data_IF_307285588249
#
_entry.id   IF_307285588249
#
_cell.length_a   1.000
_cell.length_b   1.000
_cell.length_c   1.000
_cell.angle_alpha   90.00
_cell.angle_beta   90.00
_cell.angle_gamma   90.00
#
_symmetry.space_group_name_H-M   'P 1'
#
loop_
_entity.id
_entity.type
_entity.pdbx_description
1 polymer ?
#
# COMPACT_ATOMS: atom_id res chain seq x y z
N UNK A 1 1.90 21.27 -13.09
CA UNK A 1 0.70 22.22 -12.25
C UNK A 1 -0.35 21.74 -12.04
N UNK A 2 -1.22 21.58 -13.45
CA UNK A 2 -2.27 21.02 -13.36
C UNK A 2 -2.55 19.72 -12.60
N UNK A 3 -1.77 18.18 -13.17
CA UNK A 3 -1.89 16.94 -12.07
C UNK A 3 -1.39 16.86 -10.78
N UNK A 4 -0.64 17.81 -10.49
CA UNK A 4 -0.58 17.91 -8.86
C UNK A 4 -2.02 18.70 -8.08
N UNK A 5 -3.09 19.46 -8.67
CA UNK A 5 -3.84 19.95 -8.29
C UNK A 5 -5.04 19.30 -8.37
N UNK A 6 -4.83 18.38 -9.42
CA UNK A 6 -6.05 17.09 -9.59
C UNK A 6 -5.74 15.96 -8.90
N UNK A 7 -4.17 15.87 -8.36
CA UNK A 7 -3.98 14.99 -7.38
C UNK A 7 -4.02 15.03 -6.08
N UNK A 8 -4.06 16.27 -5.38
CA UNK A 8 -4.33 16.86 -4.09
C UNK A 8 -5.79 17.33 -3.98
N UNK A 9 -6.84 16.53 -4.99
CA UNK A 9 -8.19 16.77 -4.77
C UNK A 9 -8.75 15.31 -4.56
N UNK A 10 -7.52 14.18 -4.64
CA UNK A 10 -7.88 12.51 -4.38
C UNK A 10 -7.43 12.51 -3.44
N UNK A 11 -5.99 12.28 -3.13
CA UNK A 11 -4.63 12.00 -1.95
C UNK A 11 -4.94 12.73 -0.74
N UNK A 12 -5.38 13.88 -1.27
CA UNK A 12 -5.38 15.30 0.12
C UNK A 12 -4.17 15.38 1.22
N UNK A 13 -2.95 15.33 0.65
CA UNK A 13 -1.86 15.36 1.43
C UNK A 13 -1.92 16.71 2.46
N UNK A 14 -1.78 16.66 3.81
CA UNK A 14 -1.86 17.50 4.92
C UNK A 14 -0.46 17.95 5.22
N UNK A 15 0.02 19.01 6.36
CA UNK A 15 1.00 19.60 6.90
C UNK A 15 1.70 18.32 7.62
N UNK A 16 1.34 17.57 8.36
CA UNK A 16 1.21 16.69 8.89
C UNK A 16 2.11 15.41 8.37
N UNK A 17 1.91 15.35 6.84
CA UNK A 17 1.86 14.36 6.20
C UNK A 17 3.88 14.05 5.82
N UNK A 18 4.21 13.01 6.23
CA UNK A 18 5.67 12.63 5.58
C UNK A 18 5.74 11.76 4.88
N UNK A 19 6.62 12.05 3.60
CA UNK A 19 6.88 11.47 2.08
C UNK A 19 8.32 10.75 2.15
N UNK A 20 8.10 9.73 1.96
CA UNK A 20 9.64 8.82 2.02
C UNK A 20 9.79 9.00 0.38
N UNK A 21 11.04 9.55 -0.22
CA UNK A 21 11.08 10.10 -1.72
C UNK A 21 12.21 8.47 -1.93
N UNK A 22 12.28 8.08 -2.68
CA UNK A 22 13.70 6.63 -3.40
C UNK A 22 13.43 6.67 -4.52
N UNK A 23 12.55 6.89 -5.61
CA UNK A 23 12.78 6.82 -6.51
C UNK A 23 13.75 7.90 -7.63
N UNK A 24 13.95 7.55 -8.92
CA UNK A 24 14.89 8.49 -9.71
C UNK A 24 13.67 10.31 -9.34
N UNK A 25 14.16 11.32 -9.07
CA UNK A 25 13.78 12.41 -9.44
C UNK A 25 13.84 12.49 -10.70
N UNK A 26 14.60 11.92 -11.82
CA UNK A 26 14.90 12.13 -13.33
C UNK A 26 13.71 11.45 -14.24
N UNK A 27 12.64 10.73 -13.24
CA UNK A 27 11.15 10.33 -13.66
C UNK A 27 10.14 11.13 -12.67
N UNK A 28 9.34 11.22 -14.09
CA UNK A 28 7.88 12.30 -14.28
C UNK A 28 7.09 12.22 -12.85
N UNK A 29 6.77 10.62 -12.78
CA UNK A 29 6.06 10.37 -11.72
C UNK A 29 6.54 10.62 -9.83
N UNK A 30 7.41 10.10 -10.02
CA UNK A 30 8.42 10.49 -8.65
C UNK A 30 8.51 12.31 -8.53
N UNK A 31 9.27 12.65 -9.19
CA UNK A 31 8.91 14.32 -9.83
C UNK A 31 7.63 14.72 -9.16
N UNK A 32 6.69 14.04 -9.86
CA UNK A 32 5.46 15.00 -9.37
C UNK A 32 4.46 14.30 -7.73
N UNK A 33 4.45 13.08 -7.68
CA UNK A 33 3.92 12.18 -6.74
C UNK A 33 4.71 12.22 -5.35
N UNK A 34 6.34 12.59 -5.62
CA UNK A 34 7.25 12.33 -4.51
C UNK A 34 7.69 13.82 -3.94
N UNK A 35 8.05 14.75 -4.89
CA UNK A 35 8.68 16.01 -4.71
C UNK A 35 7.34 17.40 -4.79
N UNK A 36 6.61 17.68 -6.08
CA UNK A 36 5.88 18.51 -6.12
C UNK A 36 4.45 18.56 -5.27
N UNK A 37 3.98 17.26 -5.13
CA UNK A 37 3.06 17.06 -4.45
C UNK A 37 3.01 17.69 -3.03
N UNK A 38 4.30 16.63 -2.48
CA UNK A 38 3.71 16.89 -0.41
C UNK A 38 4.61 18.29 -0.88
N UNK A 39 5.51 19.43 -1.51
CA UNK A 39 5.71 20.94 -1.52
C UNK A 39 4.33 21.10 -1.74
N UNK A 40 3.16 21.14 -2.31
CA UNK A 40 2.41 22.05 -2.51
C UNK A 40 0.99 22.16 -1.45
N UNK A 41 1.09 20.56 -0.63
CA UNK A 41 0.72 20.46 0.61
C UNK A 41 1.34 21.17 1.76
N UNK A 42 2.87 21.20 1.73
CA UNK A 42 3.22 21.78 2.97
C UNK A 42 4.32 20.20 4.00
N UNK A 43 3.95 19.50 3.27
CA UNK A 43 4.17 18.14 3.71
C UNK A 43 5.77 17.98 3.56
N UNK A 44 5.72 17.39 4.85
CA UNK A 44 7.71 16.70 5.05
C UNK A 44 8.15 15.49 3.79
N UNK A 45 9.47 16.29 3.44
CA UNK A 45 10.31 15.02 2.37
C UNK A 45 10.94 14.46 3.15
N UNK A 46 11.55 13.02 3.01
CA UNK A 46 12.55 12.75 3.92
C UNK A 46 13.02 11.67 2.53
N UNK A 47 14.15 11.91 2.08
CA UNK A 47 14.98 11.44 1.32
C UNK A 47 15.51 9.97 1.95
N UNK A 48 15.73 8.87 0.92
CA UNK A 48 15.82 7.39 1.69
C UNK A 48 17.36 7.52 1.15
N UNK A 49 18.43 6.83 2.09
CA UNK A 49 19.81 6.29 1.61
C UNK A 49 20.38 5.96 0.73
N UNK A 50 19.45 5.23 0.42
CA UNK A 50 19.70 4.50 -0.98
C UNK A 50 18.22 3.01 -1.13
N UNK A 51 18.59 2.29 -2.05
CA UNK A 51 17.31 1.85 -2.43
C UNK A 51 17.54 0.46 -1.59
N UNK A 52 19.15 -0.21 -1.35
CA UNK A 52 19.10 -1.54 -0.48
C UNK A 52 18.54 -1.29 0.98
N UNK A 53 19.51 -0.05 1.82
CA UNK A 53 18.43 0.46 2.87
C UNK A 53 17.20 0.72 3.36
N UNK A 54 16.28 0.89 2.27
CA UNK A 54 15.29 1.73 1.81
C UNK A 54 13.99 0.74 3.12
N UNK A 55 14.36 -0.95 3.71
CA UNK A 55 13.63 -1.00 4.77
C UNK A 55 13.64 -0.74 6.08
N UNK A 56 15.04 -0.22 6.14
CA UNK A 56 15.24 0.59 7.62
C UNK A 56 15.14 2.04 7.35
N UNK A 57 14.92 2.78 6.52
CA UNK A 57 14.31 4.15 6.10
C UNK A 57 13.01 4.33 6.48
N UNK A 58 12.46 3.21 5.88
CA UNK A 58 10.52 3.01 6.24
C UNK A 58 10.41 3.11 7.33
N UNK A 59 10.90 2.27 8.21
CA UNK A 59 11.04 1.85 9.61
C UNK A 59 11.51 3.36 10.96
N UNK A 60 12.38 3.89 10.01
CA UNK A 60 12.82 5.21 10.65
C UNK A 60 12.10 6.36 10.32
N UNK A 61 11.51 6.78 9.31
CA UNK A 61 11.03 8.42 8.33
C UNK A 61 9.51 7.36 9.19
N UNK A 62 8.98 6.06 8.79
CA UNK A 62 7.88 6.09 9.45
C UNK A 62 6.73 6.81 8.53
N UNK A 63 6.80 6.79 6.83
CA UNK A 63 6.37 7.72 6.15
C UNK A 63 4.62 7.63 6.29
N UNK A 64 3.65 8.52 5.95
CA UNK A 64 2.43 8.83 6.08
C UNK A 64 1.98 8.54 4.86
N UNK A 65 2.83 9.14 3.18
CA UNK A 65 2.58 8.76 2.50
C UNK A 65 3.56 8.19 1.30
N UNK A 66 3.48 6.96 1.03
CA UNK A 66 4.10 6.02 -0.09
C UNK A 66 3.74 5.91 -1.26
N UNK A 67 4.91 6.85 -2.09
CA UNK A 67 4.95 6.94 -3.67
C UNK A 67 5.47 5.59 -3.87
N UNK A 68 5.46 4.63 -4.82
CA UNK A 68 6.29 3.81 -5.24
C UNK A 68 6.18 2.63 -6.96
N UNK A 69 6.83 2.28 -7.01
CA UNK A 69 6.25 0.94 -8.02
C UNK A 69 6.09 0.06 -6.92
N UNK A 70 4.82 -0.65 -7.95
CA UNK A 70 4.68 -2.39 -7.50
C UNK A 70 5.57 -3.21 -7.03
N UNK A 71 6.55 -3.36 -7.35
CA UNK A 71 8.22 -3.87 -6.95
C UNK A 71 8.03 -4.15 -5.72
N UNK A 72 7.84 -2.79 -4.74
CA UNK A 72 8.03 -3.11 -3.29
C UNK A 72 7.13 -3.30 -2.70
N UNK A 73 5.55 -3.63 -2.95
CA UNK A 73 4.55 -4.47 -2.39
C UNK A 73 4.80 -6.00 -2.74
N UNK A 74 5.54 -6.77 -3.66
CA UNK A 74 5.57 -7.61 -4.63
C UNK A 74 6.69 -8.19 -3.47
N UNK A 75 8.03 -7.48 -3.24
CA UNK A 75 9.25 -7.91 -2.67
C UNK A 75 8.74 -8.12 -1.30
N UNK A 76 7.63 -6.97 -0.51
CA UNK A 76 7.77 -7.35 0.82
C UNK A 76 6.11 -8.36 1.13
N UNK A 77 5.58 -8.52 0.10
CA UNK A 77 4.63 -9.85 0.22
C UNK A 77 5.57 -11.06 -0.12
N UNK A 78 6.49 -11.74 -1.45
CA UNK A 78 6.90 -12.91 -1.11
C UNK A 78 7.83 -12.65 0.04
N UNK A 79 8.29 -11.79 1.02
CA UNK A 79 8.97 -11.82 1.95
C UNK A 79 8.00 -12.13 3.24
N UNK A 80 6.75 -12.13 3.26
CA UNK A 80 5.91 -12.51 4.21
C UNK A 80 5.67 -13.60 3.60
N UNK A 81 5.89 -14.33 2.83
CA UNK A 81 5.14 -15.62 2.42
C UNK A 81 6.30 -17.00 2.80
N UNK A 82 7.50 -16.07 2.40
CA UNK A 82 8.71 -16.98 3.13
C UNK A 82 8.86 -16.96 4.35
N UNK A 83 8.61 -16.22 5.24
CA UNK A 83 8.50 -16.26 6.50
C UNK A 83 7.38 -17.10 7.34
N UNK A 84 5.95 -17.38 6.13
CA UNK A 84 4.51 -17.48 6.98
C UNK A 84 4.75 -19.60 6.29
N UNK A 85 5.63 -19.80 5.15
CA UNK A 85 5.48 -20.81 4.74
C UNK A 85 6.30 -21.85 5.28
N UNK A 86 7.43 -21.70 6.08
CA UNK A 86 7.42 -22.71 7.18
C UNK A 86 6.56 -23.08 8.08
N UNK A 87 5.63 -22.76 8.55
CA UNK A 87 4.70 -22.57 9.76
C UNK A 87 3.00 -22.99 9.18
N UNK A 88 2.29 -23.67 9.12
CA UNK A 88 0.79 -24.18 8.42
C UNK A 88 0.04 -22.94 8.99
N UNK A 89 0.24 -23.17 10.32
CA UNK A 89 -1.08 -22.19 11.22
C UNK A 89 -0.64 -20.49 10.94
N UNK A 90 0.19 -20.48 10.91
CA UNK A 90 0.47 -19.05 10.24
C UNK A 90 -0.12 -18.38 9.01
N UNK A 91 0.06 -19.20 7.96
CA UNK A 91 -0.11 -19.19 6.42
C UNK A 91 -2.02 -19.25 6.62
N UNK A 92 -2.33 -19.79 7.87
CA UNK A 92 -3.74 -20.01 7.73
C UNK A 92 -4.45 -18.75 8.30
N UNK A 93 -3.46 -18.37 9.41
CA UNK A 93 -3.94 -16.89 10.42
C UNK A 93 -3.75 -15.80 9.23
N UNK A 94 -2.68 -15.46 8.21
CA UNK A 94 -2.77 -15.00 7.42
C UNK A 94 -3.52 -14.97 5.99
N UNK A 95 -4.16 -16.21 5.52
CA UNK A 95 -5.33 -16.41 4.93
C UNK A 95 -6.64 -15.76 5.69
N UNK A 96 -6.62 -16.16 6.70
CA UNK A 96 -8.25 -15.67 7.35
C UNK A 96 -8.06 -14.37 7.08
N UNK A 97 -6.87 -13.48 7.56
CA UNK A 97 -6.69 -12.49 8.17
C UNK A 97 -7.02 -11.22 6.54
N UNK A 98 -6.67 -12.03 5.50
CA UNK A 98 -6.48 -11.69 4.70
C UNK A 98 -8.23 -11.63 3.37
N UNK A 99 -8.55 -12.79 3.87
CA UNK A 99 -9.91 -12.85 2.71
C UNK A 99 -10.77 -12.51 3.91
N UNK A 100 -10.81 -12.20 4.92
CA UNK A 100 -11.90 -11.28 6.17
C UNK A 100 -11.68 -10.24 6.00
N UNK A 101 -10.63 -9.61 5.59
CA UNK A 101 -10.13 -7.83 5.28
C UNK A 101 -10.51 -7.72 4.06
N UNK A 102 -10.22 -8.52 2.94
CA UNK A 102 -10.75 -8.17 1.69
C UNK A 102 -12.21 -8.20 1.56
N UNK A 103 -12.91 -9.33 2.23
CA UNK A 103 -14.66 -8.76 2.17
C UNK A 103 -15.28 -7.69 2.78
N UNK A 104 -14.35 -7.14 4.02
CA UNK A 104 -14.49 -6.24 4.13
C UNK A 104 -14.25 -5.08 3.33
N UNK A 105 -13.53 -4.84 2.81
CA UNK A 105 -13.53 -3.64 1.34
C UNK A 105 -14.23 -3.86 0.64
N UNK A 106 -14.28 -4.85 0.00
CA UNK A 106 -15.64 -4.83 -0.51
C UNK A 106 -17.12 -4.28 -0.35
N UNK A 107 -17.08 -4.90 0.53
CA UNK A 107 -17.97 -4.05 1.63
C UNK A 107 -18.41 -2.66 1.42
N UNK A 108 -17.43 -2.35 1.81
CA UNK A 108 -16.84 -0.81 2.18
C UNK A 108 -17.54 -0.17 0.81
N UNK A 109 -17.03 -0.54 -0.56
CA UNK A 109 -16.46 -0.07 -1.60
C UNK A 109 -17.83 -0.16 -2.12
N UNK A 110 -19.06 -0.79 -2.05
CA UNK A 110 -19.82 -1.47 -2.83
C UNK A 110 -19.59 -2.49 -3.77
N UNK A 111 -18.60 -3.30 -3.51
CA UNK A 111 -18.46 -4.40 -4.80
C UNK A 111 -19.37 -5.44 -4.02
N UNK A 112 -19.22 -6.55 -4.84
CA UNK A 112 -19.67 -8.09 -4.47
C UNK A 112 -19.18 -8.47 -3.73
N UNK A 113 -19.61 -9.24 -2.86
CA UNK A 113 -18.94 -9.93 -1.67
C UNK A 113 -17.94 -11.33 -2.17
N UNK A 114 -16.97 -11.47 -1.62
CA UNK A 114 -15.88 -12.67 -2.63
C UNK A 114 -17.25 -13.94 -2.17
N UNK A 115 -16.65 -14.35 -3.45
CA UNK A 115 -17.15 -15.90 -3.15
C UNK A 115 -16.58 -17.06 -1.83
N UNK A 116 -17.44 -17.38 -1.18
CA UNK A 116 -17.08 -18.40 0.14
C UNK A 116 -16.08 -19.28 0.09
N UNK A 117 -15.56 -19.63 -0.87
CA UNK A 117 -15.00 -20.79 -1.63
C UNK A 117 -13.13 -20.22 -0.87
N UNK A 118 -13.09 -18.71 -0.86
CA UNK A 118 -11.36 -18.39 -0.63
C UNK A 118 -11.68 -18.55 0.76
N UNK A 119 -12.17 -19.27 1.73
CA UNK A 119 -12.32 -19.32 3.18
C UNK A 119 -11.80 -20.67 3.54
N UNK A 120 -11.62 -21.33 2.45
CA UNK A 120 -11.51 -23.14 2.49
C UNK A 120 -10.19 -23.27 3.52
N UNK A 121 -9.15 -22.94 3.24
CA UNK A 121 -8.06 -22.76 3.19
C UNK A 121 -7.50 -22.71 4.48
N UNK A 122 -8.62 -21.21 5.16
CA UNK A 122 -8.37 -20.79 6.79
C UNK A 122 -8.41 -21.46 7.67
N UNK A 123 -9.44 -22.51 7.78
CA UNK A 123 -9.96 -23.31 8.50
C UNK A 123 -11.09 -22.69 9.39
N UNK A 124 -10.60 -22.93 11.24
CA UNK A 124 -11.30 -22.51 12.29
C UNK A 124 -10.95 -20.81 12.61
N UNK A 125 -10.15 -20.52 11.67
CA UNK A 125 -9.36 -19.03 12.04
C UNK A 125 -9.84 -18.21 11.22
N UNK A 126 -10.75 -18.54 9.99
CA UNK A 126 -11.64 -17.84 9.45
C UNK A 126 -12.92 -17.56 10.08
N UNK A 127 -13.16 -18.00 11.63
CA UNK A 127 -14.16 -17.56 12.21
C UNK A 127 -13.61 -16.58 13.67
N UNK A 128 -12.30 -16.29 13.26
CA UNK A 128 -11.55 -15.34 14.48
C UNK A 128 -12.13 -13.77 13.88
N UNK A 129 -12.26 -13.18 15.38
CA UNK A 129 -13.13 -11.54 15.12
C UNK A 129 -12.15 -10.74 14.52
N UNK A 130 -12.27 -9.65 13.61
CA UNK A 130 -11.33 -8.82 12.21
C UNK A 130 -10.01 -8.44 13.58
N UNK A 131 -11.09 -7.75 14.66
CA UNK A 131 -9.70 -6.94 15.51
C UNK A 131 -8.54 -7.67 16.20
N UNK A 132 -8.54 -8.85 15.89
CA UNK A 132 -8.08 -9.64 16.35
C UNK A 132 -6.66 -10.49 15.61
N UNK A 133 -7.71 -10.72 14.26
CA UNK A 133 -6.61 -10.77 12.65
C UNK A 133 -6.12 -9.23 12.67
N UNK A 134 -6.91 -8.81 12.56
CA UNK A 134 -6.08 -6.85 12.06
C UNK A 134 -4.73 -6.75 13.32
N UNK A 135 -4.71 -7.25 14.74
CA UNK A 135 -3.77 -7.30 15.69
C UNK A 135 -2.64 -8.22 15.52
N UNK A 136 -2.83 -9.32 15.37
CA UNK A 136 -1.60 -10.26 15.10
C UNK A 136 -1.35 -10.12 13.72
N UNK A 137 -1.83 -10.33 12.41
CA UNK A 137 -1.41 -10.46 11.21
C UNK A 137 -1.28 -8.96 10.15
N UNK A 138 -2.77 -7.82 9.73
CA UNK A 138 -2.11 -7.03 9.23
C UNK A 138 -1.37 -5.89 10.04
N UNK A 139 -1.18 -5.38 11.37
CA UNK A 139 -0.42 -4.37 11.64
C UNK A 139 0.62 -4.88 12.17
N UNK A 140 1.51 -6.07 12.32
CA UNK A 140 2.60 -6.18 12.26
C UNK A 140 2.96 -6.51 10.98
N UNK A 141 2.27 -6.56 9.93
CA UNK A 141 2.82 -6.62 8.43
C UNK A 141 2.76 -5.27 7.63
N UNK A 142 2.04 -4.48 8.26
CA UNK A 142 1.89 -3.10 7.66
C UNK A 142 2.77 -1.92 8.38
N UNK A 143 3.52 -2.55 9.69
CA UNK A 143 4.54 -2.22 10.37
C UNK A 143 5.93 -2.11 9.28
N UNK A 144 6.08 -2.71 8.19
CA UNK A 144 7.20 -3.02 7.53
C UNK A 144 7.59 -1.62 6.71
N UNK A 145 6.13 -0.93 6.21
CA UNK A 145 6.12 0.41 5.81
C UNK A 145 6.04 1.54 6.71
N UNK A 146 6.87 0.66 8.20
CA UNK A 146 6.82 1.75 9.13
C UNK A 146 5.68 2.25 10.16
N UNK A 147 4.85 1.19 10.23
CA UNK A 147 3.27 1.49 10.63
C UNK A 147 2.50 2.78 10.20
N UNK A 148 2.52 3.86 9.64
CA UNK A 148 2.16 5.29 9.80
C UNK A 148 1.39 5.55 8.45
N UNK A 149 1.64 4.61 7.39
CA UNK A 149 1.43 5.08 5.87
C UNK A 149 -0.55 4.62 6.06
N UNK A 150 -0.61 5.97 5.82
CA UNK A 150 -2.53 5.79 5.55
C UNK A 150 -2.90 6.19 3.96
N UNK A 151 -1.96 6.53 3.09
CA UNK A 151 -2.38 6.20 1.42
C UNK A 151 -0.88 5.71 1.30
N UNK A 152 -0.92 4.30 0.75
CA UNK A 152 -0.24 4.02 -0.66
C UNK A 152 -0.40 4.42 -2.45
N UNK A 153 0.81 4.86 -3.06
CA UNK A 153 0.00 4.78 -4.12
C UNK A 153 0.83 4.13 -5.32
N UNK A 154 0.75 3.59 -5.69
CA UNK A 154 1.03 2.37 -6.94
C UNK A 154 1.07 3.06 -8.42
N UNK A 155 1.98 3.29 -9.00
CA UNK A 155 2.36 3.42 -10.36
C UNK A 155 3.48 3.21 -10.90
N UNK A 156 3.77 3.69 -12.43
CA UNK A 156 4.78 3.30 -13.34
C UNK A 156 4.49 1.76 -14.11
N UNK A 157 3.68 1.02 -13.25
CA UNK A 157 3.91 -0.29 -13.37
C UNK A 157 2.53 -1.18 -13.03
N UNK A 158 1.86 -1.89 -14.33
CA UNK A 158 0.45 -2.45 -13.56
C UNK A 158 1.01 -3.53 -12.11
N UNK A 159 -0.52 -3.26 -11.37
CA UNK A 159 -0.15 -3.57 -9.65
C UNK A 159 -1.26 -5.20 -9.81
N UNK A 160 -0.73 -6.19 -9.46
CA UNK A 160 -0.86 -7.58 -9.68
C UNK A 160 -2.22 -7.67 -8.84
N UNK A 161 -3.29 -8.32 -9.56
CA UNK A 161 -4.35 -8.34 -8.43
C UNK A 161 -4.46 -8.99 -6.79
N UNK A 162 -3.10 -9.97 -7.22
CA UNK A 162 -2.88 -10.93 -6.02
C UNK A 162 -2.59 -9.96 -4.89
N UNK A 163 -1.70 -9.25 -5.20
CA UNK A 163 -0.88 -8.05 -4.56
C UNK A 163 -1.90 -6.94 -3.64
N UNK A 164 -2.89 -6.26 -4.90
CA UNK A 164 -3.83 -5.57 -4.59
C UNK A 164 -4.86 -6.13 -3.29
N UNK A 165 -5.41 -7.40 -3.57
CA UNK A 165 -5.46 -7.74 -2.87
C UNK A 165 -5.34 -7.97 -1.23
N UNK A 166 -4.07 -8.79 -1.18
CA UNK A 166 -3.45 -8.51 -0.16
C UNK A 166 -3.38 -7.57 0.37
N UNK A 167 -2.44 -6.28 0.11
CA UNK A 167 -2.84 -5.01 0.66
C UNK A 167 -4.32 -3.90 1.38
N UNK A 168 -5.02 -4.37 0.21
CA UNK A 168 -6.15 -3.72 0.55
C UNK A 168 -6.83 -4.61 1.48
N UNK A 169 -7.00 -5.82 2.05
CA UNK A 169 -7.48 -6.87 2.51
C UNK A 169 -6.55 -6.25 3.89
N UNK A 170 -5.43 -6.17 3.78
CA UNK A 170 -4.83 -6.29 5.40
C UNK A 170 -4.94 -4.71 5.91
N UNK A 171 -5.72 -3.97 5.32
CA UNK A 171 -6.02 -2.52 5.00
C UNK A 171 -5.09 -1.60 5.21
N UNK A 172 -4.65 -1.64 4.09
CA UNK A 172 -3.62 -0.54 3.44
C UNK A 172 -4.34 0.09 2.14
N UNK A 173 -4.86 1.35 2.60
CA UNK A 173 -5.37 2.19 1.47
C UNK A 173 -4.23 2.64 -0.20
N UNK A 174 -4.35 1.92 -0.56
CA UNK A 174 -3.82 1.77 -1.87
C UNK A 174 -4.06 1.79 -2.68
N UNK A 175 -3.72 3.12 -3.31
CA UNK A 175 -4.37 3.75 -4.60
C UNK A 175 -3.43 3.49 -6.08
N UNK A 176 -3.97 2.76 -7.29
CA UNK A 176 -3.12 2.91 -8.15
C UNK A 176 -3.54 4.06 -9.28
N UNK A 177 -2.27 4.18 -9.69
CA UNK A 177 -2.26 5.45 -10.69
C UNK A 177 -1.89 5.34 -11.84
N UNK A 178 -2.76 5.14 -12.80
CA UNK A 178 -1.91 5.35 -14.24
C UNK A 178 -1.71 6.71 -15.10
N UNK A 179 -0.46 6.65 -16.08
CA UNK A 179 0.13 7.65 -16.98
C UNK A 179 1.60 7.37 -17.36
N UNK A 180 1.96 8.23 -18.06
CA UNK A 180 2.96 8.36 -19.04
C UNK A 180 3.65 9.39 -18.97
N UNK A 181 4.93 9.33 -19.07
CA UNK A 181 5.80 10.71 -19.21
C UNK A 181 5.46 11.86 -20.26
N UNK A 182 4.74 11.38 -21.37
CA UNK A 182 3.99 12.36 -22.24
C UNK A 182 2.99 13.29 -21.76
N UNK A 183 2.27 12.70 -20.87
CA UNK A 183 1.09 13.10 -19.84
C UNK A 183 0.95 14.09 -18.45
N UNK A 184 2.43 13.92 -18.48
CA UNK A 184 3.07 15.11 -17.12
C UNK A 184 2.58 14.79 -15.71
N UNK A 185 2.88 13.66 -15.32
CA UNK A 185 2.60 11.89 -15.37
C UNK A 185 1.20 11.53 -15.44
N UNK A 186 0.39 11.89 -14.85
CA UNK A 186 -0.77 11.26 -14.19
C UNK A 186 -1.77 11.12 -15.22
N UNK A 187 -2.77 10.20 -15.95
CA UNK A 187 -3.57 10.29 -16.47
C UNK A 187 -5.08 9.80 -15.99
N UNK A 188 -4.83 9.08 -15.01
CA UNK A 188 -5.84 9.06 -14.09
C UNK A 188 -5.46 8.02 -12.85
N UNK A 189 -6.18 7.94 -11.89
CA UNK A 189 -5.98 6.88 -10.71
C UNK A 189 -7.38 6.94 -10.09
N UNK A 190 -7.34 5.93 -8.65
CA UNK A 190 -8.73 5.55 -8.45
C UNK A 190 -8.73 6.16 -7.31
N UNK A 191 -9.40 6.51 -6.35
CA UNK A 191 -9.55 7.38 -4.88
C UNK A 191 -9.31 6.64 -3.86
N UNK A 192 -9.14 6.47 -2.72
CA UNK A 192 -8.98 5.85 -1.64
C UNK A 192 -10.43 5.43 -1.36
#
# INVERSE_FOLDING_TARGET
>A
VSDVKAVLQRIVPTVDDVFLSFLPLSHTFERTGGYYLPIAAGSCVAYARSVPLLAEDLKTVRPTVLVSEPRIYERVHAKLLEKLSPTPWKMQLYEAAQNKGWARFCVAQGLPAPQADDNKAAGWMAALPWPLLQALVAKPLLAQFGGRVRVAVSGGAPLSPTIAKCFLGLGLQLVQGYGMTETAPVVSANSP
#
